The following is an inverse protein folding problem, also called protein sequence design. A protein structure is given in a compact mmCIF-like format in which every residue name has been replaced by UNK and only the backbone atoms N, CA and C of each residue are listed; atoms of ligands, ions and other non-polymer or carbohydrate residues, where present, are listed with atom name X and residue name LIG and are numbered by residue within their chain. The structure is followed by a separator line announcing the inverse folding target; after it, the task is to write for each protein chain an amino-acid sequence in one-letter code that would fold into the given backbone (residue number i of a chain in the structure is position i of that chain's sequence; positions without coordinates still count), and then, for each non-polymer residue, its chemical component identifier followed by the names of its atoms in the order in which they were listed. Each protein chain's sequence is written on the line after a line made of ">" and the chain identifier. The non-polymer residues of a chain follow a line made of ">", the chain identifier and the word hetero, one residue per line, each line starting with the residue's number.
data_IF_963018975138
#
_entry.id   IF_963018975138
#
_cell.length_a   1.000
_cell.length_b   1.000
_cell.length_c   1.000
_cell.angle_alpha   90.00
_cell.angle_beta   90.00
_cell.angle_gamma   90.00
#
_symmetry.space_group_name_H-M   'P 1'
#
loop_
_entity.id
_entity.type
_entity.pdbx_description
1 polymer ?
#
# COMPACT_ATOMS: atom_id res chain seq x y z
N UNK A 1 23.11 -9.53 -12.08
CA UNK A 1 23.85 -7.96 -12.09
C UNK A 1 23.01 -6.90 -11.43
N UNK A 2 21.68 -6.33 -11.89
CA UNK A 2 20.98 -5.89 -11.00
C UNK A 2 20.52 -5.98 -9.72
N UNK A 3 20.69 -6.23 -8.95
CA UNK A 3 20.00 -6.31 -7.59
C UNK A 3 21.65 -5.49 -6.65
N UNK A 4 23.08 -5.87 -7.52
CA UNK A 4 23.90 -5.53 -6.88
C UNK A 4 24.62 -4.17 -7.09
N UNK A 5 24.01 -2.87 -8.31
CA UNK A 5 23.71 -1.88 -8.21
C UNK A 5 23.00 -1.05 -7.64
N UNK A 6 23.77 0.12 -7.03
CA UNK A 6 23.25 1.00 -6.26
C UNK A 6 22.59 1.73 -6.43
N UNK A 7 22.41 2.30 -7.61
CA UNK A 7 21.79 3.76 -8.00
C UNK A 7 20.66 2.61 -8.45
N UNK A 8 20.55 1.49 -9.24
CA UNK A 8 19.24 0.65 -9.35
C UNK A 8 18.78 0.75 -8.14
N UNK A 9 19.34 0.28 -7.18
CA UNK A 9 18.26 0.29 -5.31
C UNK A 9 17.88 1.51 -4.94
N UNK A 10 18.72 2.58 -5.49
CA UNK A 10 17.80 3.88 -4.60
C UNK A 10 16.50 4.14 -5.83
N UNK A 11 16.70 3.89 -7.05
CA UNK A 11 15.78 4.26 -7.79
C UNK A 11 14.26 3.34 -7.43
N UNK A 12 14.73 1.97 -7.71
CA UNK A 12 13.65 1.31 -6.80
C UNK A 12 12.75 1.61 -5.58
N UNK A 13 13.83 2.05 -4.35
CA UNK A 13 13.09 2.30 -3.58
C UNK A 13 12.02 3.71 -3.65
N UNK A 14 13.59 4.75 -4.18
CA UNK A 14 11.98 5.72 -4.30
C UNK A 14 10.76 5.98 -5.14
N UNK A 15 10.64 5.05 -5.89
CA UNK A 15 9.80 4.68 -7.00
C UNK A 15 8.75 4.52 -6.11
N UNK A 16 9.16 3.46 -5.09
CA UNK A 16 8.23 2.57 -4.28
C UNK A 16 7.68 3.08 -2.99
N UNK A 17 8.24 4.46 -3.07
CA UNK A 17 7.92 5.49 -2.37
C UNK A 17 7.53 6.96 -2.40
N UNK A 18 6.87 6.58 -3.90
CA UNK A 18 6.29 8.05 -4.54
C UNK A 18 4.48 7.81 -4.28
N UNK A 19 4.25 6.51 -4.17
CA UNK A 19 2.57 6.50 -3.51
C UNK A 19 2.74 6.20 -1.71
N UNK A 20 1.78 7.30 -1.71
CA UNK A 20 1.87 7.21 0.31
C UNK A 20 0.32 6.70 0.75
N UNK A 21 0.33 5.87 1.89
CA UNK A 21 -0.82 5.54 2.63
C UNK A 21 -1.44 7.06 2.94
N UNK A 22 -2.43 7.27 2.44
CA UNK A 22 -3.58 8.40 3.23
C UNK A 22 -3.45 8.78 4.53
N UNK A 23 -2.65 9.22 5.42
CA UNK A 23 -2.39 9.38 6.73
C UNK A 23 -1.81 10.27 7.04
N UNK A 24 -2.69 11.53 7.51
CA UNK A 24 -1.74 12.52 8.11
C UNK A 24 -1.06 12.51 9.14
N UNK A 25 -0.60 13.70 9.87
CA UNK A 25 0.43 13.94 11.33
C UNK A 25 -0.12 13.05 12.53
N UNK A 26 -1.82 12.82 12.44
CA UNK A 26 -2.00 12.65 13.59
C UNK A 26 -2.58 11.30 13.65
N UNK A 27 -2.37 10.55 12.67
CA UNK A 27 -2.99 9.06 12.47
C UNK A 27 -4.53 9.97 11.67
N UNK A 28 -5.06 11.01 11.37
CA UNK A 28 -6.09 11.15 10.97
C UNK A 28 -6.03 10.74 9.30
N UNK A 29 -7.37 10.40 8.77
CA UNK A 29 -7.14 10.67 6.94
C UNK A 29 -6.32 11.35 6.09
N UNK A 30 -5.85 11.43 5.27
CA UNK A 30 -4.95 12.56 4.23
C UNK A 30 -5.91 12.49 3.60
N UNK A 31 -7.36 13.47 3.70
CA UNK A 31 -8.03 14.05 2.19
C UNK A 31 -7.83 14.64 1.24
N UNK A 32 -8.25 14.41 -0.01
CA UNK A 32 -7.98 15.12 -1.23
C UNK A 32 -9.01 16.25 -0.50
N UNK A 33 -8.06 17.24 -1.11
CA UNK A 33 -8.45 18.63 -0.20
C UNK A 33 -9.62 19.66 -1.09
N UNK A 34 -9.70 19.45 -2.65
CA UNK A 34 -10.17 19.81 -3.82
C UNK A 34 -10.79 19.53 -4.25
N UNK A 35 -11.41 19.98 -5.85
CA UNK A 35 -12.21 19.16 -6.95
C UNK A 35 -13.09 18.18 -6.86
N UNK A 36 -13.43 17.63 -7.36
CA UNK A 36 -14.60 16.40 -7.77
C UNK A 36 -14.65 15.38 -6.75
N UNK A 37 -13.54 14.92 -5.95
CA UNK A 37 -12.91 14.04 -5.13
C UNK A 37 -13.26 14.70 -3.66
N UNK A 38 -12.73 15.94 -3.72
CA UNK A 38 -12.96 16.62 -2.36
C UNK A 38 -13.51 15.55 -1.04
N UNK A 39 -12.65 15.45 0.15
CA UNK A 39 -12.95 14.76 1.55
C UNK A 39 -13.35 13.30 1.40
N UNK A 40 -12.54 13.06 -0.01
CA UNK A 40 -12.41 11.24 0.18
C UNK A 40 -10.93 10.93 0.05
N UNK A 41 -10.65 9.56 0.02
CA UNK A 41 -9.53 8.96 0.07
C UNK A 41 -9.23 8.41 -1.55
N UNK A 42 -8.29 8.40 -2.09
CA UNK A 42 -7.82 7.28 -3.33
C UNK A 42 -7.63 6.12 -2.47
N UNK A 43 -8.17 5.11 -2.80
CA UNK A 43 -8.22 3.87 -2.26
C UNK A 43 -7.39 2.94 -3.40
N UNK A 44 -7.25 3.29 -4.48
CA UNK A 44 -6.63 2.96 -5.44
C UNK A 44 -4.97 3.54 -5.17
N UNK A 45 -4.00 4.50 -5.72
CA UNK A 45 -3.44 5.21 -5.61
C UNK A 45 -3.02 5.39 -3.96
N UNK A 46 -3.19 5.24 -3.60
CA UNK A 46 -2.86 5.66 -1.89
C UNK A 46 -3.49 4.61 -1.25
N UNK A 47 -3.96 3.82 -1.45
CA UNK A 47 -4.39 2.76 -0.78
C UNK A 47 -3.47 1.30 -1.54
N UNK A 48 -4.21 0.79 -2.39
CA UNK A 48 -3.61 -0.51 -3.33
C UNK A 48 -1.84 -0.25 -3.43
N UNK A 49 -1.67 1.01 -4.17
CA UNK A 49 -0.53 0.89 -5.31
C UNK A 49 0.26 1.08 -4.20
N UNK A 50 0.50 1.57 -3.02
CA UNK A 50 1.84 1.60 -2.48
C UNK A 50 2.52 0.05 -1.60
N UNK A 51 1.52 -1.18 -1.65
CA UNK A 51 1.56 -2.04 -0.71
C UNK A 51 2.18 -3.04 -2.59
N UNK A 52 1.60 -2.61 -3.65
CA UNK A 52 2.06 -3.18 -4.91
C UNK A 52 3.37 -3.03 -5.07
N UNK A 53 3.77 -1.77 -4.92
CA UNK A 53 5.41 -1.07 -5.10
C UNK A 53 5.93 -1.57 -4.44
N UNK A 54 5.99 -1.60 -2.67
CA UNK A 54 6.39 -2.71 -1.39
C UNK A 54 6.66 -4.00 -2.32
N UNK A 55 5.57 -4.37 -2.91
CA UNK A 55 6.00 -6.16 -3.22
C UNK A 55 6.31 -6.58 -4.24
N UNK A 56 7.06 -5.35 -5.48
CA UNK A 56 7.87 -5.25 -6.67
C UNK A 56 8.97 -4.63 -5.47
N UNK A 57 9.43 -4.12 -4.46
CA UNK A 57 10.80 -4.28 -4.45
C UNK A 57 10.89 -5.18 -3.80
N UNK A 58 10.41 -5.49 -2.95
CA UNK A 58 11.14 -6.85 -2.32
C UNK A 58 11.45 -7.88 -3.51
N UNK A 59 10.82 -8.11 -4.23
CA UNK A 59 11.02 -9.46 -5.13
C UNK A 59 12.21 -8.46 -6.50
N UNK A 60 12.41 -7.56 -6.74
CA UNK A 60 13.68 -7.32 -7.63
C UNK A 60 14.37 -7.35 -6.25
N UNK A 61 14.61 -7.10 -5.13
CA UNK A 61 15.83 -6.86 -4.47
C UNK A 61 15.92 -8.35 -3.82
N UNK A 62 15.45 -9.43 -3.88
CA UNK A 62 15.41 -10.85 -4.09
C UNK A 62 15.12 -11.72 -5.16
N UNK A 63 15.65 -10.55 -6.27
CA UNK A 63 14.81 -10.91 -7.71
C UNK A 63 14.42 -12.31 -7.89
N UNK A 64 13.59 -12.01 -7.38
CA UNK A 64 12.29 -12.92 -7.61
C UNK A 64 11.27 -12.71 -9.14
N UNK A 65 11.01 -13.65 -9.21
CA UNK A 65 10.06 -13.39 -11.19
C UNK A 65 8.54 -13.71 -10.18
N UNK A 66 7.75 -13.98 -9.36
CA UNK A 66 6.43 -13.13 -9.26
C UNK A 66 6.20 -12.01 -9.60
N UNK A 67 4.75 -12.01 -10.32
CA UNK A 67 4.24 -11.13 -10.53
C UNK A 67 3.25 -10.39 -10.08
N UNK A 68 2.30 -11.48 -9.78
CA UNK A 68 1.34 -11.40 -8.87
C UNK A 68 1.46 -10.51 -6.94
N UNK A 69 0.80 -9.65 -6.63
CA UNK A 69 1.12 -8.79 -5.66
C UNK A 69 1.47 -9.97 -3.84
N UNK A 70 0.44 -10.35 -4.06
CA UNK A 70 0.44 -11.72 -2.90
C UNK A 70 1.57 -12.75 -2.94
N UNK A 71 1.86 -12.89 -4.01
CA UNK A 71 3.17 -13.99 -4.72
C UNK A 71 4.28 -13.63 -4.12
N UNK A 72 4.39 -12.36 -5.06
CA UNK A 72 6.03 -11.23 -4.16
C UNK A 72 5.67 -11.37 -3.15
N UNK A 73 4.88 -11.08 -1.97
CA UNK A 73 5.03 -10.60 -0.70
C UNK A 73 5.33 -12.08 0.21
N UNK A 74 4.91 -13.13 -0.44
CA UNK A 74 4.85 -14.57 -0.35
C UNK A 74 6.22 -15.08 -0.40
N UNK A 75 6.89 -15.19 -1.22
CA UNK A 75 7.91 -15.44 -2.07
C UNK A 75 9.13 -14.39 -1.50
N UNK A 76 8.71 -13.35 -0.95
CA UNK A 76 10.03 -12.35 -0.28
C UNK A 76 9.73 -12.74 1.08
N UNK A 77 8.95 -13.43 2.13
CA UNK A 77 9.10 -13.58 3.04
C UNK A 77 9.63 -14.95 3.36
N UNK A 78 9.68 -15.61 2.02
CA UNK A 78 10.63 -16.92 1.89
C UNK A 78 11.74 -16.74 1.74
N UNK A 79 11.74 -15.92 1.19
CA UNK A 79 13.88 -15.42 0.54
C UNK A 79 14.25 -14.26 1.47
N UNK A 80 14.10 -14.38 2.90
CA UNK A 80 14.36 -13.13 4.48
C UNK A 80 13.94 -12.05 3.74
N UNK A 81 13.78 -11.26 2.91
CA UNK A 81 14.39 -10.26 2.56
C UNK A 81 13.17 -9.06 2.96
N UNK A 82 11.79 -9.65 4.37
CA UNK A 82 10.77 -8.86 4.83
C UNK A 82 10.64 -10.18 5.56
N UNK A 83 10.45 -9.19 6.98
CA UNK A 83 10.40 -10.46 8.39
C UNK A 83 8.89 -10.93 7.91
N UNK A 84 8.80 -12.33 8.74
CA UNK A 84 7.66 -13.15 8.51
C UNK A 84 6.43 -12.26 8.85
N UNK A 85 6.56 -11.40 10.56
CA UNK A 85 5.28 -10.62 10.45
C UNK A 85 5.04 -9.21 9.43
N UNK A 86 6.06 -8.81 8.92
CA UNK A 86 6.07 -7.56 8.18
C UNK A 86 5.30 -8.07 6.69
N UNK A 87 5.56 -9.41 6.24
CA UNK A 87 5.02 -9.93 5.06
C UNK A 87 3.49 -10.32 5.23
N UNK A 88 3.06 -11.07 6.77
CA UNK A 88 1.22 -11.54 6.96
C UNK A 88 0.70 -10.00 7.17
N UNK A 89 1.62 -9.16 7.89
CA UNK A 89 0.78 -7.31 8.02
C UNK A 89 0.37 -7.04 6.57
N UNK A 90 1.47 -7.01 5.69
CA UNK A 90 1.16 -6.64 4.55
C UNK A 90 0.42 -7.31 4.05
N UNK A 91 -0.06 -8.11 3.52
CA UNK A 91 -1.00 -9.33 2.99
C UNK A 91 -2.18 -8.91 3.56
N UNK A 92 -2.63 -8.97 4.97
CA UNK A 92 -3.62 -8.68 5.80
C UNK A 92 -4.18 -7.13 5.54
N UNK A 93 -3.39 -6.20 5.41
CA UNK A 93 -3.56 -4.97 5.03
C UNK A 93 -4.00 -4.85 3.46
N UNK A 94 -3.49 -5.61 2.49
CA UNK A 94 -3.81 -5.67 1.21
C UNK A 94 -4.89 -6.13 0.86
N UNK A 95 -5.44 -7.03 1.45
CA UNK A 95 -6.40 -7.88 1.34
C UNK A 95 -7.60 -6.62 2.06
N UNK A 96 -7.77 -6.42 3.20
CA UNK A 96 -8.42 -5.18 3.58
C UNK A 96 -8.86 -3.84 2.79
N UNK A 97 -7.65 -3.46 2.05
CA UNK A 97 -7.63 -2.03 1.75
C UNK A 97 -8.22 -2.61 -0.36
N UNK A 98 -7.88 -3.92 -0.22
CA UNK A 98 -8.34 -3.99 -1.52
C UNK A 98 -10.42 -4.67 -1.41
N UNK A 99 -10.49 -5.61 -0.75
CA UNK A 99 -12.06 -5.48 -0.48
C UNK A 99 -13.08 -4.43 0.27
N UNK A 100 -12.10 -3.43 0.78
CA UNK A 100 -13.42 -2.21 1.34
C UNK A 100 -13.24 -1.60 -0.31
N UNK A 101 -12.05 -1.45 -1.41
CA UNK A 101 -12.30 -0.58 -2.05
C UNK A 101 -13.28 -1.92 -3.29
N UNK A 102 -13.04 -2.46 -3.47
CA UNK A 102 -14.42 -3.61 -4.01
C UNK A 102 -15.26 -3.41 -3.60
N UNK A 103 -16.06 -3.24 -2.38
CA UNK A 103 -17.16 -3.13 -1.62
C UNK A 103 -18.04 -1.94 -1.77
N UNK A 104 -17.05 -0.49 -2.13
CA UNK A 104 -17.54 0.56 -2.24
C UNK A 104 -18.15 0.41 -4.04
N UNK A 105 -17.21 0.10 -4.84
CA UNK A 105 -17.19 -0.36 -6.52
C UNK A 105 -18.75 -0.62 -6.34
N UNK A 106 -19.23 -2.39 -5.59
CA UNK A 106 -20.10 -3.01 -5.96
C UNK A 106 -20.73 -1.85 -5.44
N UNK A 107 -20.99 -1.16 -4.22
CA UNK A 107 -22.21 -0.25 -3.92
C UNK A 107 -22.38 0.28 -4.75
N UNK A 108 -21.67 0.91 -5.15
CA UNK A 108 -21.79 1.80 -6.34
C UNK A 108 -22.78 1.81 -7.58
N UNK A 109 -22.67 0.69 -7.88
CA UNK A 109 -23.17 -0.09 -9.04
C UNK A 109 -24.11 -0.74 -8.94
N UNK A 110 -24.66 -0.83 -7.27
CA UNK A 110 -25.49 -1.46 -6.81
C UNK A 110 -27.21 0.13 -6.91
N UNK A 111 -26.40 1.18 -6.42
CA UNK A 111 -26.76 2.29 -6.64
C UNK A 111 -27.14 2.78 -8.07
N UNK A 112 -26.62 2.24 -9.35
CA UNK A 112 -26.90 2.54 -10.61
C UNK A 112 -25.85 3.65 -10.49
N UNK A 113 -24.95 3.32 -9.95
CA UNK A 113 -23.55 5.22 -10.15
C UNK A 113 -22.25 4.45 -10.99
N UNK A 114 -21.52 4.77 -11.81
CA UNK A 114 -20.55 4.63 -12.59
C UNK A 114 -19.30 4.29 -11.08
N UNK A 115 -18.79 3.51 -11.03
CA UNK A 115 -17.89 2.83 -9.81
C UNK A 115 -16.31 3.51 -9.80
N UNK A 116 -16.42 3.64 -9.22
CA UNK A 116 -14.94 4.59 -8.98
C UNK A 116 -13.45 4.43 -7.90
N UNK A 117 -12.83 4.73 -7.83
CA UNK A 117 -12.05 4.38 -6.34
C UNK A 117 -11.52 5.47 -4.91
N UNK A 118 -12.66 6.41 -4.78
CA UNK A 118 -12.49 7.47 -4.54
C UNK A 118 -14.10 7.22 -3.19
N UNK A 119 -13.53 6.93 -1.61
CA UNK A 119 -14.08 6.54 -0.96
C UNK A 119 -14.11 7.71 -0.10
N UNK A 120 -15.97 8.24 0.65
CA UNK A 120 -16.00 9.40 2.08
C UNK A 120 -15.58 8.29 3.09
N UNK A 121 -14.59 8.82 3.71
CA UNK A 121 -14.56 7.93 5.52
C UNK A 121 -15.41 8.05 6.38
N UNK A 122 -16.63 9.23 5.78
CA UNK A 122 -17.84 9.59 6.28
C UNK A 122 -18.58 8.78 6.00
N UNK A 123 -18.97 7.74 5.10
CA UNK A 123 -19.69 6.45 5.22
C UNK A 123 -19.38 5.44 5.60
N UNK A 124 -18.33 5.42 6.42
CA UNK A 124 -17.45 4.15 6.65
C UNK A 124 -18.02 4.26 8.42
N UNK A 125 -18.09 3.34 9.44
CA UNK A 125 -18.79 3.04 10.60
C UNK A 125 -17.25 3.43 11.14
N UNK A 126 -17.43 3.65 13.01
CA UNK A 126 -15.87 4.01 13.03
C UNK A 126 -15.39 3.02 13.60
N UNK A 127 -16.08 1.24 13.40
CA UNK A 127 -15.22 0.51 13.23
C UNK A 127 -14.05 0.19 11.97
N UNK A 128 -14.52 0.47 11.10
CA UNK A 128 -14.47 0.35 9.72
C UNK A 128 -12.79 1.34 9.52
N UNK A 129 -13.80 2.62 9.54
CA UNK A 129 -12.76 3.90 9.92
C UNK A 129 -10.65 3.48 10.62
N UNK A 130 -11.18 2.89 11.77
CA UNK A 130 -10.37 2.41 12.68
C UNK A 130 -9.54 1.43 12.32
N UNK A 131 -10.11 0.50 11.41
CA UNK A 131 -9.15 -1.16 10.47
C UNK A 131 -8.84 -0.36 9.45
N UNK A 132 -8.87 0.19 8.66
CA UNK A 132 -8.14 1.30 7.60
C UNK A 132 -7.86 1.93 7.88
N UNK A 133 -7.21 3.17 8.98
CA UNK A 133 -6.02 3.51 9.66
C UNK A 133 -5.13 2.69 9.77
N UNK A 134 -5.57 1.89 10.68
CA UNK A 134 -4.50 0.38 11.17
C UNK A 134 -3.81 -0.14 9.81
N UNK A 135 -4.34 -1.06 8.69
CA UNK A 135 -3.93 -1.24 7.88
C UNK A 135 -2.98 0.16 7.12
N UNK A 136 -3.51 1.08 6.91
CA UNK A 136 -2.94 2.43 6.51
C UNK A 136 -1.43 2.50 7.43
N UNK A 137 -1.21 2.23 8.27
CA UNK A 137 -0.14 2.31 9.44
C UNK A 137 0.46 1.19 9.30
N UNK A 138 0.39 0.14 9.06
CA UNK A 138 0.91 -1.05 8.43
C UNK A 138 1.91 -0.79 7.38
N UNK A 139 1.07 -0.45 6.25
CA UNK A 139 2.16 0.24 4.70
C UNK A 139 2.80 0.92 5.24
N UNK A 140 2.54 2.20 6.23
CA UNK A 140 3.69 3.93 6.52
C UNK A 140 4.45 2.24 7.01
N UNK A 141 4.74 2.36 7.68
CA UNK A 141 5.41 1.41 8.32
C UNK A 141 6.72 0.41 7.87
N UNK A 142 5.73 -0.37 6.67
CA UNK A 142 7.00 -1.31 5.59
C UNK A 142 7.84 -0.19 4.93
N UNK A 143 6.83 0.70 4.62
CA UNK A 143 7.38 2.12 3.68
C UNK A 143 8.51 2.43 4.28
N UNK A 144 8.65 2.98 5.21
CA UNK A 144 9.75 3.41 6.34
C UNK A 144 10.93 2.75 6.82
N UNK A 145 10.06 1.32 6.70
CA UNK A 145 11.46 0.04 6.89
C UNK A 145 11.88 -0.04 5.74
N UNK A 146 11.40 -0.15 4.47
CA UNK A 146 12.32 -0.17 3.43
C UNK A 146 13.07 0.74 2.97
N UNK A 147 12.66 1.99 3.66
CA UNK A 147 13.45 3.37 3.26
C UNK A 147 14.75 3.47 4.04
N UNK A 148 14.60 2.79 5.18
CA UNK A 148 15.92 2.93 6.21
C UNK A 148 16.88 1.75 5.74
N UNK A 149 16.25 0.45 5.36
CA UNK A 149 17.08 -0.50 4.93
C UNK A 149 18.10 -0.41 3.58
N UNK A 150 18.17 0.78 2.81
CA UNK A 150 19.35 1.40 1.52
C UNK A 150 20.41 2.30 2.88
N UNK A 151 19.72 3.23 4.09
CA UNK A 151 20.73 4.18 4.17
C UNK A 151 21.65 3.39 5.03
N UNK A 152 21.83 2.36 5.33
CA UNK A 152 22.16 1.66 6.22
C UNK A 152 23.35 0.40 5.26
N UNK A 153 23.12 0.68 4.32
CA UNK A 153 23.42 -0.10 2.96
C UNK A 153 24.88 0.20 2.88
N UNK A 154 24.88 2.11 2.49
CA UNK A 154 25.77 2.88 2.01
C UNK A 154 26.99 3.01 2.63
#
# INVERSE_FOLDING_TARGET
>A
AARKNSIFRAHMVRNSLKHQPPLGLFRGFALIRSGENKDRIDMKHAGVVPIVDLGRLYALSAGLTQVNTRERLEAAREAGVISASGARDLLDAYDLIANMRLEHQAKRIREGRKPDNFMAPASLSDLERNHLKDAFGVVKTMQSAAANSLSSAG
#
